data_IF_908981453394
#
_entry.id   IF_908981453394
#
_cell.length_a   1.000
_cell.length_b   1.000
_cell.length_c   1.000
_cell.angle_alpha   90.00
_cell.angle_beta   90.00
_cell.angle_gamma   90.00
#
_symmetry.space_group_name_H-M   'P 1'
#
loop_
_entity.id
_entity.type
_entity.pdbx_description
1 polymer ?
#
# COMPACT_ATOMS: atom_id res chain seq x y z
N UNK A 1 8.39 -40.59 34.11
CA UNK A 1 7.46 -40.13 33.64
C UNK A 1 7.34 -39.16 32.60
N UNK A 2 7.86 -39.45 30.91
CA UNK A 2 7.86 -38.45 29.89
C UNK A 2 6.07 -38.23 29.75
N UNK A 3 5.90 -37.46 30.28
CA UNK A 3 4.29 -36.57 29.89
C UNK A 3 4.70 -35.83 28.95
N UNK A 4 3.68 -36.17 27.89
CA UNK A 4 3.61 -34.96 26.46
C UNK A 4 2.64 -33.43 27.08
N UNK A 5 2.97 -32.36 27.27
CA UNK A 5 2.51 -31.39 27.65
C UNK A 5 2.13 -30.62 26.65
N UNK A 6 0.61 -30.74 26.35
CA UNK A 6 -0.34 -30.14 25.13
C UNK A 6 -0.25 -28.93 25.64
N UNK A 7 -0.11 -27.60 25.51
CA UNK A 7 -0.38 -26.74 25.97
C UNK A 7 -1.66 -26.11 24.80
N UNK A 8 -2.61 -26.23 24.86
CA UNK A 8 -3.81 -25.48 24.74
C UNK A 8 -4.22 -24.14 24.75
N UNK A 9 -3.64 -22.87 24.15
CA UNK A 9 -4.43 -21.32 24.65
C UNK A 9 -5.56 -21.80 24.49
N UNK A 10 -6.56 -21.42 25.60
CA UNK A 10 -8.20 -21.12 24.76
C UNK A 10 -7.72 -20.03 24.67
N UNK A 11 -8.50 -19.82 23.18
CA UNK A 11 -8.65 -18.68 22.74
C UNK A 11 -10.27 -18.47 23.10
N UNK A 12 -10.17 -17.40 23.94
CA UNK A 12 -11.29 -16.06 24.80
C UNK A 12 -11.99 -15.77 23.44
N UNK A 13 -12.71 -16.49 22.86
CA UNK A 13 -14.15 -16.02 22.16
C UNK A 13 -14.66 -14.80 22.31
N UNK A 14 -14.76 -14.44 23.67
CA UNK A 14 -15.72 -13.33 24.40
C UNK A 14 -15.40 -11.92 24.12
N UNK A 15 -14.33 -11.25 23.95
CA UNK A 15 -14.08 -10.28 23.18
C UNK A 15 -14.12 -9.71 21.75
N UNK A 16 -15.01 -9.40 20.97
CA UNK A 16 -15.13 -9.04 19.74
C UNK A 16 -14.03 -7.89 19.58
N UNK A 17 -13.26 -7.92 18.52
CA UNK A 17 -11.89 -7.45 17.84
C UNK A 17 -12.70 -6.00 17.56
N UNK A 18 -12.05 -4.98 17.48
CA UNK A 18 -12.12 -3.39 16.61
C UNK A 18 -11.47 -3.46 16.14
N UNK A 19 -11.78 -3.39 14.14
CA UNK A 19 -10.73 -3.05 13.31
C UNK A 19 -10.57 -1.92 12.93
N UNK A 20 -9.52 -1.37 12.24
CA UNK A 20 -9.39 -0.25 11.67
C UNK A 20 -9.23 -0.34 10.15
N UNK A 21 -9.55 -0.16 8.96
CA UNK A 21 -8.75 -0.58 7.39
C UNK A 21 -8.99 0.44 6.97
N UNK A 22 -7.33 1.41 6.89
CA UNK A 22 -7.14 2.72 6.20
C UNK A 22 -7.16 2.85 4.24
N UNK A 23 -8.00 3.23 3.92
CA UNK A 23 -7.93 3.57 3.09
C UNK A 23 -10.19 3.89 2.38
N UNK A 24 -10.14 3.92 1.22
CA UNK A 24 -11.44 4.31 0.76
C UNK A 24 -11.17 3.61 -0.70
N UNK A 25 -11.23 2.91 -1.55
CA UNK A 25 -11.03 2.17 -2.61
C UNK A 25 -11.91 1.07 -3.00
N UNK A 26 -12.10 0.31 -3.70
CA UNK A 26 -12.96 -0.49 -3.89
C UNK A 26 -11.92 -2.29 -3.30
N UNK A 27 -10.77 -1.96 -3.09
CA UNK A 27 -10.24 -2.97 -2.28
C UNK A 27 -10.34 -2.75 -0.75
N UNK A 28 -10.24 -1.78 -0.63
CA UNK A 28 -10.64 -1.43 0.96
C UNK A 28 -12.53 -1.68 1.88
N UNK A 29 -13.38 -1.50 0.58
CA UNK A 29 -14.57 -1.92 0.55
C UNK A 29 -14.46 -3.64 0.89
N UNK A 30 -13.73 -4.41 -0.05
CA UNK A 30 -13.71 -5.70 -0.04
C UNK A 30 -13.35 -6.58 1.29
N UNK A 31 -12.17 -5.45 1.81
CA UNK A 31 -11.67 -5.74 3.07
C UNK A 31 -12.64 -5.71 4.29
N UNK A 32 -13.52 -4.94 4.04
CA UNK A 32 -14.62 -4.34 5.01
C UNK A 32 -16.07 -5.43 4.75
N UNK A 33 -15.98 -6.23 4.28
CA UNK A 33 -17.24 -6.68 3.44
C UNK A 33 -16.38 -7.95 4.32
N UNK A 34 -15.58 -8.78 4.18
CA UNK A 34 -14.66 -10.00 4.37
C UNK A 34 -15.01 -9.90 6.00
N UNK A 35 -14.32 -8.74 6.45
CA UNK A 35 -14.32 -8.65 8.15
C UNK A 35 -15.46 -8.30 8.34
N UNK A 36 -16.90 -7.93 7.89
CA UNK A 36 -18.06 -8.19 8.57
C UNK A 36 -18.92 -8.95 8.76
N UNK A 37 -18.04 -10.28 7.74
CA UNK A 37 -18.77 -11.64 8.32
C UNK A 37 -18.05 -12.39 9.06
N UNK A 38 -16.91 -12.26 10.03
CA UNK A 38 -16.50 -12.39 11.00
C UNK A 38 -16.94 -12.29 12.06
N UNK A 39 -17.03 -13.78 12.61
CA UNK A 39 -17.50 -13.76 14.35
C UNK A 39 -16.69 -13.30 15.15
N UNK A 40 -15.56 -12.88 15.36
CA UNK A 40 -14.58 -12.50 15.84
C UNK A 40 -14.43 -10.87 15.75
N UNK A 41 -15.15 -10.26 14.51
CA UNK A 41 -15.04 -8.73 14.78
C UNK A 41 -16.33 -8.26 15.18
N UNK A 42 -16.53 -7.60 15.99
CA UNK A 42 -17.65 -6.67 16.32
C UNK A 42 -17.98 -5.36 15.76
N UNK A 43 -16.35 -4.85 15.73
CA UNK A 43 -16.80 -3.09 14.96
C UNK A 43 -15.31 -2.85 13.98
N UNK A 44 -16.05 -2.37 12.91
CA UNK A 44 -15.10 -1.98 11.94
C UNK A 44 -15.08 -0.57 11.57
N UNK A 45 -14.04 0.27 11.91
CA UNK A 45 -13.86 1.52 11.12
C UNK A 45 -13.44 1.72 9.84
N UNK A 46 -13.20 2.67 8.89
CA UNK A 46 -12.61 2.80 8.05
C UNK A 46 -12.30 4.25 7.41
N UNK A 47 -10.70 4.56 7.15
CA UNK A 47 -10.41 6.23 7.36
C UNK A 47 -9.66 6.16 5.86
N UNK A 48 -10.37 7.07 4.87
CA UNK A 48 -11.56 7.63 5.11
C UNK A 48 -12.68 7.09 4.96
N UNK A 49 -12.73 6.02 4.48
CA UNK A 49 -13.90 4.96 3.64
C UNK A 49 -14.69 5.75 2.44
N UNK A 50 -15.86 5.09 2.13
CA UNK A 50 -16.73 5.85 1.28
C UNK A 50 -17.96 5.25 1.56
N UNK A 51 -19.08 5.82 0.40
CA UNK A 51 -20.45 5.91 0.61
C UNK A 51 -20.89 4.32 0.84
N UNK A 52 -20.12 3.17 0.25
CA UNK A 52 -20.74 2.24 0.09
C UNK A 52 -20.17 1.46 1.34
N UNK A 53 -19.00 1.46 2.11
CA UNK A 53 -17.95 1.26 3.09
C UNK A 53 -19.22 1.55 4.40
N UNK A 54 -19.96 2.55 4.45
CA UNK A 54 -20.27 3.18 5.35
C UNK A 54 -21.40 2.37 5.91
N UNK A 55 -22.34 1.85 4.53
CA UNK A 55 -23.22 0.78 5.15
C UNK A 55 -22.53 -0.56 6.18
N UNK A 56 -21.47 -0.85 6.30
CA UNK A 56 -21.03 -1.79 6.69
C UNK A 56 -19.65 -1.35 8.03
N UNK A 57 -19.50 -0.49 7.69
CA UNK A 57 -18.55 0.10 9.07
C UNK A 57 -18.12 1.68 8.85
N UNK A 58 -18.03 2.05 10.16
CA UNK A 58 -18.16 3.66 10.67
C UNK A 58 -17.01 4.31 9.96
N UNK A 59 -17.09 4.89 8.96
CA UNK A 59 -16.49 6.33 8.20
C UNK A 59 -15.57 6.99 9.13
N UNK A 60 -14.60 7.57 9.62
CA UNK A 60 -13.72 8.22 9.79
C UNK A 60 -13.24 9.17 9.25
N UNK A 61 -13.73 10.91 9.28
CA UNK A 61 -12.75 11.53 8.50
C UNK A 61 -10.61 11.58 8.69
N UNK A 62 -10.42 10.65 8.45
CA UNK A 62 -8.62 10.67 8.78
C UNK A 62 -8.42 10.65 7.45
N UNK A 63 -7.79 11.40 6.71
CA UNK A 63 -6.85 10.80 5.86
C UNK A 63 -6.15 9.40 5.79
N UNK A 64 -5.79 8.78 4.64
CA UNK A 64 -4.72 7.75 4.82
C UNK A 64 -3.59 8.13 4.67
N UNK A 65 -2.96 9.55 4.69
CA UNK A 65 -1.84 9.77 4.51
C UNK A 65 -1.30 10.13 6.04
N UNK A 66 -2.24 10.82 6.79
CA UNK A 66 -2.50 11.47 7.96
C UNK A 66 -2.12 10.69 9.02
N UNK A 67 -0.70 9.61 9.05
CA UNK A 67 -0.38 8.73 10.08
C UNK A 67 0.07 9.02 11.49
N UNK A 68 -0.48 10.49 11.99
CA UNK A 68 -0.51 10.27 13.18
C UNK A 68 -1.86 10.69 13.77
N UNK A 69 -2.97 11.31 12.81
CA UNK A 69 -4.31 10.95 13.22
C UNK A 69 -4.55 9.81 13.21
N UNK A 70 -4.34 8.95 12.09
CA UNK A 70 -4.42 7.80 12.52
C UNK A 70 -4.15 6.31 13.58
N UNK A 71 -2.69 6.99 13.98
CA UNK A 71 -2.09 6.21 15.30
C UNK A 71 -3.20 6.72 16.13
N UNK A 72 -3.35 8.17 17.10
CA UNK A 72 -4.69 8.69 17.78
C UNK A 72 -5.78 8.06 17.97
N UNK A 73 -6.13 7.81 16.57
CA UNK A 73 -7.77 6.87 16.73
C UNK A 73 -7.62 5.62 17.22
N UNK A 74 -6.61 5.08 16.49
CA UNK A 74 -6.08 3.53 17.40
C UNK A 74 -6.02 3.74 18.36
N UNK A 75 -5.18 4.50 18.74
CA UNK A 75 -5.14 4.45 20.31
C UNK A 75 -6.70 4.62 21.25
N UNK A 76 -6.88 5.59 21.07
CA UNK A 76 -7.96 6.32 21.65
C UNK A 76 -9.81 5.49 21.71
N UNK A 77 -9.69 4.42 20.91
CA UNK A 77 -10.88 3.72 20.23
C UNK A 77 -10.07 2.62 20.56
N UNK A 78 -8.90 2.18 21.09
CA UNK A 78 -8.44 0.93 21.35
C UNK A 78 -8.84 -0.30 20.05
N UNK A 79 -8.30 0.06 19.10
CA UNK A 79 -8.29 -0.77 17.71
C UNK A 79 -7.34 -2.15 18.14
N UNK A 80 -7.76 -3.31 17.95
CA UNK A 80 -7.26 -4.05 17.81
C UNK A 80 -5.97 -4.91 17.15
N UNK A 81 -6.68 -3.88 15.54
CA UNK A 81 -6.13 -4.40 14.73
C UNK A 81 -6.13 -3.77 13.50
N UNK A 82 -5.51 -3.14 12.68
CA UNK A 82 -5.44 -1.89 11.11
C UNK A 82 -5.03 -2.97 10.60
N UNK A 83 -5.47 -2.76 9.28
CA UNK A 83 -5.59 -3.05 7.51
C UNK A 83 -5.11 -1.97 6.92
N UNK A 84 -4.12 -2.06 6.21
CA UNK A 84 -3.80 -0.71 5.31
C UNK A 84 -4.13 -1.42 3.88
N UNK A 85 -5.13 -0.63 3.42
CA UNK A 85 -5.36 -0.63 1.95
C UNK A 85 -3.81 -0.21 1.09
N UNK A 86 -4.63 1.16 0.78
CA UNK A 86 -3.44 1.70 -0.33
C UNK A 86 -2.04 2.30 0.09
N UNK A 87 -1.13 1.92 -0.93
CA UNK A 87 0.32 1.41 -1.02
C UNK A 87 0.82 3.48 -0.56
N UNK A 88 -0.12 4.40 -0.84
CA UNK A 88 0.23 5.47 -0.42
C UNK A 88 0.47 6.00 1.17
N UNK A 89 -0.38 5.17 1.60
CA UNK A 89 -0.32 5.23 3.35
C UNK A 89 1.20 3.91 3.81
N UNK A 90 1.50 3.04 3.10
CA UNK A 90 2.90 2.38 3.35
C UNK A 90 3.62 3.24 2.97
N UNK A 91 3.48 4.00 2.04
CA UNK A 91 5.08 4.37 2.03
C UNK A 91 5.12 5.73 2.65
N UNK A 92 3.72 6.62 3.24
CA UNK A 92 3.98 7.58 4.22
C UNK A 92 4.75 6.58 5.50
N UNK A 93 4.25 5.09 5.72
CA UNK A 93 5.57 4.20 6.59
C UNK A 93 4.45 4.05 8.12
N UNK A 94 3.07 4.62 7.92
CA UNK A 94 1.74 4.14 8.92
C UNK A 94 2.24 2.79 9.65
N UNK A 95 2.87 1.95 8.80
CA UNK A 95 3.07 0.81 9.52
C UNK A 95 4.32 0.79 10.82
N UNK A 96 5.67 1.47 10.18
CA UNK A 96 6.54 1.75 11.28
C UNK A 96 6.00 2.44 12.46
N UNK A 97 5.39 3.16 12.25
CA UNK A 97 4.56 4.51 13.27
C UNK A 97 3.77 3.56 14.39
N UNK A 98 2.92 2.92 13.51
CA UNK A 98 2.09 2.36 14.58
C UNK A 98 2.85 0.79 15.39
N UNK A 99 3.72 0.51 14.71
CA UNK A 99 4.43 -0.66 15.37
C UNK A 99 5.32 -0.05 16.80
N UNK A 100 5.95 0.70 16.30
CA UNK A 100 6.82 1.89 17.50
C UNK A 100 5.49 1.97 18.55
N UNK A 101 4.36 2.28 18.13
CA UNK A 101 3.64 2.64 19.34
C UNK A 101 2.93 1.40 20.07
N UNK A 102 3.20 0.43 19.65
CA UNK A 102 2.60 -1.29 19.99
C UNK A 102 1.34 -1.52 19.73
N UNK A 103 1.24 -0.78 18.40
CA UNK A 103 -0.18 -1.15 17.88
C UNK A 103 -0.18 -2.21 16.77
N UNK A 104 -1.46 -3.44 16.62
CA UNK A 104 -0.96 -4.11 16.02
C UNK A 104 -1.49 -3.60 14.60
N UNK A 105 -0.92 -3.66 13.41
CA UNK A 105 -1.06 -3.51 11.99
C UNK A 105 -0.47 -4.61 11.13
N UNK A 106 -1.08 -4.68 9.98
CA UNK A 106 -1.02 -5.66 8.88
C UNK A 106 -0.62 -4.73 7.67
N UNK A 107 0.40 -5.07 7.29
CA UNK A 107 0.63 -4.16 5.98
C UNK A 107 2.52 -4.05 5.85
N UNK A 108 2.72 -3.95 4.85
CA UNK A 108 4.74 -4.17 4.69
C UNK A 108 5.23 -2.41 5.43
N UNK A 109 6.54 -2.47 5.98
CA UNK A 109 7.29 -1.42 6.24
C UNK A 109 7.20 -0.45 5.58
N UNK A 110 7.45 0.83 5.32
CA UNK A 110 7.50 1.93 4.69
C UNK A 110 9.03 1.45 3.36
N UNK A 111 10.41 0.89 4.13
CA UNK A 111 11.26 0.27 3.34
C UNK A 111 10.80 -1.00 2.73
N UNK A 112 10.07 -2.03 3.21
CA UNK A 112 9.57 -2.89 2.12
C UNK A 112 8.52 -2.20 0.78
N UNK A 113 7.71 -1.33 1.29
CA UNK A 113 6.58 -0.77 0.63
C UNK A 113 7.46 0.20 -0.82
N UNK A 114 8.65 0.61 -0.76
CA UNK A 114 9.30 0.96 -1.93
C UNK A 114 9.34 0.50 -3.19
N UNK A 115 9.29 -0.78 -3.22
CA UNK A 115 9.08 -2.00 -3.64
C UNK A 115 7.74 -1.29 -4.95
N UNK A 116 6.70 -1.24 -4.64
CA UNK A 116 5.82 -0.64 -5.28
C UNK A 116 5.45 1.11 -5.15
N UNK A 117 6.40 1.77 -4.30
CA UNK A 117 6.58 3.34 -4.58
C UNK A 117 7.19 3.80 -5.62
N UNK A 118 8.51 3.06 -5.93
CA UNK A 118 9.56 3.77 -6.67
C UNK A 118 9.64 2.09 -7.41
N UNK A 119 9.69 2.80 -9.05
CA UNK A 119 9.78 1.75 -9.84
C UNK A 119 11.18 1.62 -10.68
N UNK A 120 11.43 2.63 -9.76
CA UNK A 120 13.57 2.64 -10.56
C UNK A 120 14.09 1.90 -9.05
N UNK A 121 13.73 2.08 -8.29
CA UNK A 121 14.08 1.10 -6.96
C UNK A 121 13.93 -0.33 -7.43
N UNK A 122 12.02 -0.57 -7.31
CA UNK A 122 11.90 -2.37 -7.36
C UNK A 122 12.80 -2.67 -9.53
N UNK A 123 13.31 -1.80 -9.83
CA UNK A 123 13.68 -1.94 -11.23
C UNK A 123 15.36 -2.59 -10.98
N UNK A 124 16.30 -1.92 -10.03
CA UNK A 124 17.48 -2.09 -9.02
C UNK A 124 17.69 -3.23 -8.78
N UNK A 125 16.70 -3.18 -7.84
CA UNK A 125 16.45 -4.00 -6.95
C UNK A 125 16.08 -5.60 -7.94
N UNK A 126 15.72 -5.54 -8.81
CA UNK A 126 15.40 -7.04 -9.87
C UNK A 126 16.69 -7.30 -10.65
N UNK A 127 17.09 -6.12 -11.15
CA UNK A 127 18.86 -6.30 -11.75
C UNK A 127 19.84 -7.03 -10.41
N UNK A 128 19.55 -6.26 -9.27
CA UNK A 128 20.36 -7.09 -8.99
C UNK A 128 20.85 -8.32 -8.53
N UNK A 129 19.30 -9.17 -7.82
CA UNK A 129 19.47 -10.59 -8.01
C UNK A 129 18.64 -10.91 -8.89
N UNK A 130 18.93 -10.82 -10.34
CA UNK A 130 18.28 -11.62 -11.12
C UNK A 130 17.38 -12.13 -11.64
N UNK A 131 16.23 -11.09 -11.17
CA UNK A 131 14.61 -11.13 -11.27
C UNK A 131 14.36 -11.06 -12.65
N UNK A 132 14.13 -11.97 -13.67
CA UNK A 132 13.69 -11.49 -15.17
C UNK A 132 12.79 -10.39 -14.99
N UNK A 133 13.51 -9.51 -15.74
CA UNK A 133 12.29 -7.95 -15.44
C UNK A 133 12.47 -7.95 -17.46
N UNK A 134 11.97 -6.49 -17.76
CA UNK A 134 12.37 -5.80 -19.54
C UNK A 134 13.46 -5.20 -19.13
N UNK A 135 14.44 -5.05 -19.64
CA UNK A 135 15.40 -3.51 -20.38
C UNK A 135 15.03 -2.42 -19.52
N UNK A 136 15.49 -1.63 -18.78
CA UNK A 136 15.34 -0.34 -18.15
C UNK A 136 16.34 0.27 -18.47
N UNK A 137 16.23 1.66 -18.22
CA UNK A 137 17.11 3.26 -18.29
C UNK A 137 16.00 4.01 -17.32
N UNK A 138 16.89 4.15 -16.61
CA UNK A 138 16.59 5.74 -15.67
C UNK A 138 17.27 7.16 -15.65
N UNK A 139 16.27 8.22 -15.49
CA UNK A 139 16.68 9.84 -15.81
C UNK A 139 16.34 10.43 -15.19
N UNK A 140 17.17 11.44 -14.81
CA UNK A 140 16.69 12.30 -14.00
C UNK A 140 16.51 14.03 -14.95
N UNK A 141 16.99 13.57 -15.91
CA UNK A 141 17.38 15.04 -17.09
C UNK A 141 16.86 14.41 -18.32
N UNK A 142 15.89 15.98 -18.61
CA UNK A 142 15.14 15.48 -19.91
C UNK A 142 16.02 15.16 -21.31
N UNK A 143 17.23 16.26 -21.22
CA UNK A 143 17.91 15.86 -22.54
C UNK A 143 18.54 14.46 -22.64
N UNK A 144 18.91 13.94 -21.68
CA UNK A 144 19.79 12.71 -21.59
C UNK A 144 18.26 11.58 -22.01
N UNK A 145 17.42 11.78 -21.31
CA UNK A 145 16.32 10.83 -21.35
C UNK A 145 15.94 10.49 -22.99
N UNK A 146 16.06 11.98 -23.93
CA UNK A 146 15.33 12.16 -25.11
C UNK A 146 16.34 11.57 -25.75
N UNK A 147 17.92 11.83 -25.77
CA UNK A 147 18.82 11.16 -26.74
C UNK A 147 18.89 9.55 -26.43
N UNK A 148 18.76 8.73 -25.39
CA UNK A 148 18.26 7.34 -24.93
C UNK A 148 17.12 6.80 -25.61
N UNK A 149 16.13 7.68 -26.17
CA UNK A 149 14.91 7.24 -26.66
C UNK A 149 15.07 7.41 -27.86
N UNK A 150 15.88 8.77 -28.67
CA UNK A 150 16.06 8.66 -30.35
C UNK A 150 17.14 7.50 -30.44
N UNK A 151 18.00 6.79 -29.67
CA UNK A 151 18.26 5.34 -30.23
C UNK A 151 18.03 4.35 -30.50
N UNK A 152 16.86 4.57 -29.52
CA UNK A 152 15.94 3.40 -29.59
C UNK A 152 14.85 2.64 -30.73
N UNK A 153 13.87 1.84 -30.50
CA UNK A 153 12.49 1.74 -31.13
C UNK A 153 11.66 1.53 -30.84
N UNK A 154 10.19 1.94 -31.40
CA UNK A 154 9.05 2.67 -30.98
C UNK A 154 8.20 1.15 -31.19
N UNK A 155 7.27 0.63 -29.88
CA UNK A 155 6.72 1.89 -29.31
C UNK A 155 7.97 1.79 -27.71
N UNK A 156 7.93 2.72 -27.25
CA UNK A 156 8.86 2.76 -25.96
C UNK A 156 7.64 2.91 -24.70
N UNK A 157 8.04 2.51 -23.60
CA UNK A 157 7.52 2.48 -22.23
C UNK A 157 7.75 3.48 -20.93
N UNK A 158 7.70 4.80 -21.35
CA UNK A 158 8.03 6.07 -20.29
C UNK A 158 7.03 5.67 -18.89
N UNK A 159 8.05 5.70 -17.88
CA UNK A 159 6.69 5.67 -16.79
C UNK A 159 7.88 6.73 -15.68
N UNK A 160 6.80 7.22 -14.79
CA UNK A 160 6.85 8.17 -13.72
C UNK A 160 7.57 7.50 -12.69
N UNK A 161 8.71 8.18 -12.46
CA UNK A 161 9.04 7.04 -11.47
C UNK A 161 8.10 7.64 -9.79
N UNK A 162 7.54 7.13 -8.78
CA UNK A 162 6.70 7.29 -7.64
C UNK A 162 5.33 6.57 -8.10
N UNK A 163 4.59 7.00 -6.73
CA UNK A 163 3.02 6.67 -6.91
C UNK A 163 2.42 7.69 -7.82
N UNK A 164 1.84 7.32 -8.89
CA UNK A 164 0.83 8.05 -9.40
C UNK A 164 -0.31 7.39 -10.02
N UNK A 165 -0.84 6.52 -9.14
CA UNK A 165 -2.42 5.88 -9.46
C UNK A 165 -3.01 5.62 -10.97
N UNK A 166 -1.85 4.43 -11.14
CA UNK A 166 -2.27 4.17 -12.47
C UNK A 166 -2.29 5.03 -13.59
N UNK A 167 -1.65 6.47 -13.82
CA UNK A 167 -1.62 7.56 -14.54
C UNK A 167 0.21 8.02 -15.10
N UNK A 168 0.90 7.10 -14.40
CA UNK A 168 2.74 7.57 -14.91
C UNK A 168 2.68 6.68 -15.73
N UNK A 169 2.00 6.37 -16.59
CA UNK A 169 2.57 5.49 -18.39
C UNK A 169 2.30 5.79 -18.58
N UNK A 170 3.09 6.22 -20.18
CA UNK A 170 2.52 6.22 -21.61
C UNK A 170 3.32 5.55 -21.94
N UNK A 171 3.16 5.16 -24.05
CA UNK A 171 3.35 4.27 -24.65
C UNK A 171 3.35 5.27 -25.84
N UNK A 172 4.12 6.04 -26.38
CA UNK A 172 4.75 6.64 -27.15
C UNK A 172 5.06 5.48 -28.17
N UNK A 173 4.25 5.76 -29.69
CA UNK A 173 4.54 4.87 -30.48
C UNK A 173 5.38 5.97 -31.53
N UNK A 174 5.70 7.21 -31.63
CA UNK A 174 6.57 8.44 -32.22
C UNK A 174 7.76 8.76 -31.53
N UNK A 175 8.08 9.51 -31.67
CA UNK A 175 9.70 10.25 -30.90
C UNK A 175 8.81 11.63 -30.89
N UNK A 176 8.05 12.03 -31.13
CA UNK A 176 6.94 13.10 -31.12
C UNK A 176 6.31 13.39 -29.91
N UNK A 177 5.77 12.18 -29.57
CA UNK A 177 4.94 11.62 -28.73
C UNK A 177 5.73 11.75 -27.43
N UNK A 178 6.85 11.06 -27.56
CA UNK A 178 8.08 10.31 -26.82
C UNK A 178 8.39 11.86 -26.08
N UNK A 179 9.11 13.28 -26.89
CA UNK A 179 9.20 13.90 -26.88
C UNK A 179 8.33 15.02 -25.88
N UNK A 180 7.13 15.00 -25.95
CA UNK A 180 5.98 15.57 -25.29
C UNK A 180 5.43 14.85 -24.10
N UNK A 181 6.08 13.31 -23.95
CA UNK A 181 5.66 12.66 -22.53
C UNK A 181 6.78 13.24 -21.30
N UNK A 182 7.92 13.86 -21.95
CA UNK A 182 9.05 13.59 -21.28
C UNK A 182 9.03 15.20 -20.92
N UNK A 183 8.40 16.18 -21.29
CA UNK A 183 8.65 17.67 -20.91
C UNK A 183 7.59 17.61 -19.98
#
# INVERSE_FOLDING_TARGET
FAGKIVYSRKFDITEMKKVLVIGGGGREHAIVDALSRSPQVGKIYCAPGNAGISEQAECVSIKDTDVQGLKSFALENGIDLTVVGPEVALAAGVVDVFKEAGLRIFGPSKAAATIEASKDFAKQLMAKYDIPTAAFETFEDYDAALEYVKKGSFPVVLKYDGLAAGKGVVIPETLEEADATLK
#
